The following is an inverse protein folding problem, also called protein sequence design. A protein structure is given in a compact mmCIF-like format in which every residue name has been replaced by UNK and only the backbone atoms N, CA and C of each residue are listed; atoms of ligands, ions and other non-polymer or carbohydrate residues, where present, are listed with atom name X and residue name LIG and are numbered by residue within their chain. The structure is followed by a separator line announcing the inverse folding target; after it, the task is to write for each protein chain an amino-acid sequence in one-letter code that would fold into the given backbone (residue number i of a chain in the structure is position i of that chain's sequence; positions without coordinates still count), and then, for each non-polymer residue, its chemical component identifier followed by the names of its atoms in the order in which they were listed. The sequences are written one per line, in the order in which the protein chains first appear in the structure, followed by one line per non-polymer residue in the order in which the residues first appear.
data_IF_253090963691
#
_entry.id   IF_253090963691
#
_cell.length_a   1.000
_cell.length_b   1.000
_cell.length_c   1.000
_cell.angle_alpha   90.00
_cell.angle_beta   90.00
_cell.angle_gamma   90.00
#
_symmetry.space_group_name_H-M   'P 1'
#
loop_
_entity.id
_entity.type
_entity.pdbx_description
1 polymer ?
#
# COMPACT_ATOMS: atom_id res chain seq x y z
N UNK A 1 28.19 -34.54 32.65
CA UNK A 1 28.83 -33.72 31.91
C UNK A 1 28.10 -33.43 30.46
N UNK A 2 27.47 -34.15 30.01
CA UNK A 2 26.42 -34.45 28.96
C UNK A 2 24.91 -33.36 28.75
N UNK A 3 24.20 -33.22 29.50
CA UNK A 3 23.35 -32.52 29.65
C UNK A 3 23.87 -31.41 29.60
N UNK A 4 24.49 -30.95 30.52
CA UNK A 4 24.86 -29.07 30.83
C UNK A 4 25.24 -28.81 29.12
N UNK A 5 26.22 -29.61 28.53
CA UNK A 5 27.25 -29.22 27.50
C UNK A 5 25.87 -29.52 26.09
N UNK A 6 24.26 -29.82 26.39
CA UNK A 6 23.54 -30.14 25.51
C UNK A 6 23.23 -28.79 25.39
N UNK A 7 22.41 -28.35 26.70
CA UNK A 7 21.48 -27.39 27.10
C UNK A 7 22.78 -25.76 26.75
N UNK A 8 23.58 -25.85 26.93
CA UNK A 8 24.49 -24.65 26.33
C UNK A 8 24.31 -24.51 24.65
N UNK A 9 24.68 -25.42 23.95
CA UNK A 9 24.63 -25.99 22.57
C UNK A 9 23.41 -25.34 22.20
N UNK A 10 22.03 -25.78 22.82
CA UNK A 10 20.76 -25.23 22.40
C UNK A 10 20.35 -24.21 22.90
N UNK A 11 20.86 -23.12 24.03
CA UNK A 11 20.59 -21.99 24.15
C UNK A 11 21.62 -20.91 23.29
N UNK A 12 22.97 -21.50 22.67
CA UNK A 12 24.09 -20.57 21.64
C UNK A 12 23.27 -20.47 20.48
N UNK A 13 22.57 -22.06 20.11
CA UNK A 13 21.67 -21.98 18.86
C UNK A 13 20.33 -20.86 19.09
N UNK A 14 19.97 -20.94 19.91
CA UNK A 14 18.81 -20.28 20.31
C UNK A 14 19.17 -18.68 20.35
N UNK A 15 20.84 -18.24 20.95
CA UNK A 15 20.84 -16.93 20.68
C UNK A 15 21.65 -16.86 19.36
N UNK A 16 22.40 -17.41 18.60
CA UNK A 16 23.03 -17.44 17.33
C UNK A 16 21.08 -16.87 16.26
N UNK A 17 20.29 -17.50 16.17
CA UNK A 17 19.21 -17.29 16.00
C UNK A 17 18.14 -15.94 16.16
N UNK A 18 18.29 -15.81 17.50
CA UNK A 18 18.03 -14.12 18.02
C UNK A 18 18.74 -13.62 17.28
N UNK A 19 19.95 -13.49 17.41
CA UNK A 19 20.87 -11.96 16.97
C UNK A 19 20.88 -12.36 15.12
N UNK A 20 20.73 -13.38 14.49
CA UNK A 20 20.44 -13.18 12.86
C UNK A 20 18.87 -12.70 12.54
N UNK A 21 17.69 -13.13 13.65
CA UNK A 21 16.87 -12.61 13.48
C UNK A 21 17.10 -10.89 13.68
N UNK A 22 17.80 -10.23 14.69
CA UNK A 22 17.69 -9.11 14.93
C UNK A 22 18.24 -8.29 13.41
N UNK A 23 19.45 -8.79 13.17
CA UNK A 23 20.65 -8.73 12.15
C UNK A 23 19.66 -8.29 10.30
N UNK A 24 18.58 -9.61 10.29
CA UNK A 24 17.79 -9.69 9.03
C UNK A 24 16.65 -8.09 9.51
N UNK A 25 16.33 -8.22 10.77
CA UNK A 25 15.19 -7.55 10.85
C UNK A 25 15.80 -5.81 10.66
N UNK A 26 16.65 -6.04 11.34
CA UNK A 26 17.51 -3.99 10.65
C UNK A 26 17.72 -4.15 9.67
N UNK A 27 18.79 -5.03 8.87
CA UNK A 27 18.64 -4.91 7.41
C UNK A 27 17.09 -4.45 6.45
N UNK A 28 16.21 -5.30 6.72
CA UNK A 28 15.07 -5.38 6.17
C UNK A 28 14.67 -4.14 6.59
N UNK A 29 14.24 -3.24 7.96
CA UNK A 29 13.84 -2.05 8.23
C UNK A 29 14.71 -0.84 7.03
N UNK A 30 15.89 -0.69 7.57
CA UNK A 30 17.14 0.00 6.90
C UNK A 30 17.00 0.39 5.21
N UNK A 31 16.71 -1.28 4.47
CA UNK A 31 16.98 -1.05 3.06
C UNK A 31 15.73 -0.85 2.26
N UNK A 32 14.43 -1.28 3.10
CA UNK A 32 12.93 -1.35 2.62
C UNK A 32 12.39 0.30 2.49
N UNK A 33 11.83 0.40 0.94
CA UNK A 33 11.65 1.72 0.70
C UNK A 33 10.03 1.73 0.87
N UNK A 34 9.42 0.60 0.73
CA UNK A 34 8.08 0.40 0.87
C UNK A 34 7.24 -0.88 1.62
N UNK A 35 6.72 -0.88 2.46
CA UNK A 35 6.16 -1.86 3.34
C UNK A 35 5.10 -2.46 3.49
N UNK A 36 4.38 -3.37 3.28
CA UNK A 36 3.01 -3.65 3.34
C UNK A 36 2.59 -5.10 4.01
N UNK A 37 1.68 -5.23 4.79
CA UNK A 37 0.90 -6.76 4.70
C UNK A 37 0.11 -7.79 4.02
N UNK A 38 0.23 -8.72 3.61
CA UNK A 38 -1.08 -9.59 2.86
C UNK A 38 -1.03 -10.88 3.75
N UNK A 39 -2.37 -11.32 3.07
CA UNK A 39 -2.80 -12.57 3.76
C UNK A 39 -3.22 -13.11 2.46
N UNK A 40 -2.01 -14.38 2.06
CA UNK A 40 -1.62 -15.06 0.89
C UNK A 40 -3.06 -16.31 0.27
N UNK A 41 -3.75 -16.65 1.42
CA UNK A 41 -5.12 -17.51 1.44
C UNK A 41 -6.30 -16.38 1.00
N UNK A 42 -6.43 -15.30 1.31
CA UNK A 42 -7.55 -14.66 0.53
C UNK A 42 -7.88 -14.73 -0.82
N UNK A 43 -9.17 -14.49 -1.18
CA UNK A 43 -9.59 -14.42 -2.47
C UNK A 43 -8.09 -13.70 -3.55
N UNK A 44 -8.23 -14.40 -4.65
CA UNK A 44 -7.15 -13.92 -5.95
C UNK A 44 -6.78 -14.60 -7.07
N UNK A 45 -6.19 -14.43 -7.81
CA UNK A 45 -5.83 -15.16 -9.03
C UNK A 45 -4.66 -16.39 -8.76
N UNK A 46 -3.94 -15.86 -7.92
CA UNK A 46 -2.54 -16.82 -7.31
C UNK A 46 -3.07 -17.81 -6.26
N UNK A 47 -2.22 -18.57 -6.54
CA UNK A 47 -2.42 -20.34 -5.05
C UNK A 47 -2.13 -19.06 -4.06
N UNK A 48 -2.68 -20.14 -2.94
CA UNK A 48 -2.90 -19.74 -1.50
C UNK A 48 -1.78 -19.52 -0.51
N UNK A 49 -0.48 -19.94 -1.30
CA UNK A 49 0.93 -19.68 -0.78
C UNK A 49 1.91 -18.64 -1.75
N UNK A 50 0.70 -17.91 -2.70
CA UNK A 50 1.49 -17.04 -3.38
C UNK A 50 1.19 -15.68 -3.99
N UNK A 51 1.60 -14.76 -3.86
CA UNK A 51 1.16 -13.16 -4.04
C UNK A 51 1.77 -12.95 -5.63
N UNK A 52 0.97 -11.73 -6.11
CA UNK A 52 1.70 -10.95 -7.30
C UNK A 52 1.00 -9.70 -7.31
N UNK A 53 2.50 -9.34 -7.46
CA UNK A 53 2.52 -7.56 -7.04
C UNK A 53 2.57 -7.22 -8.70
N UNK A 54 1.74 -6.30 -8.87
CA UNK A 54 1.17 -5.30 -10.21
C UNK A 54 2.55 -4.25 -10.00
N UNK A 55 3.34 -4.54 -10.53
CA UNK A 55 4.07 -2.99 -10.08
C UNK A 55 5.21 -3.03 -11.50
N UNK A 56 6.00 -2.22 -11.22
CA UNK A 56 6.87 -1.40 -12.81
C UNK A 56 8.09 -1.20 -12.10
N UNK A 57 9.38 -1.58 -12.82
CA UNK A 57 10.79 -1.62 -12.54
C UNK A 57 11.35 -2.74 -12.09
N UNK A 58 12.35 -2.37 -11.37
CA UNK A 58 13.55 -3.27 -11.13
C UNK A 58 13.52 -3.51 -9.68
N UNK A 59 13.32 -4.15 -8.76
CA UNK A 59 13.29 -4.38 -7.30
C UNK A 59 13.92 -5.39 -6.78
N UNK A 60 13.96 -5.26 -5.08
CA UNK A 60 14.22 -6.41 -4.66
C UNK A 60 12.97 -6.56 -3.57
N UNK A 61 12.37 -7.75 -3.06
CA UNK A 61 11.78 -7.69 -2.78
C UNK A 61 12.26 -8.61 -1.25
N UNK A 62 11.62 -8.60 0.10
CA UNK A 62 11.89 -8.97 1.20
C UNK A 62 10.89 -9.68 2.24
N UNK A 63 10.51 -10.92 2.95
CA UNK A 63 9.38 -11.47 2.91
C UNK A 63 9.65 -11.77 4.20
N UNK A 64 8.85 -11.67 5.45
CA UNK A 64 8.89 -12.63 6.39
C UNK A 64 7.50 -12.96 6.96
N UNK A 65 7.43 -14.22 7.13
CA UNK A 65 5.95 -14.67 8.14
C UNK A 65 5.67 -13.92 9.10
N UNK A 66 4.98 -13.37 9.59
CA UNK A 66 4.32 -12.75 10.44
C UNK A 66 4.22 -14.07 11.80
N UNK A 67 4.73 -13.62 12.27
CA UNK A 67 4.54 -14.15 14.04
C UNK A 67 5.85 -15.96 13.86
N UNK A 68 6.65 -16.03 12.56
CA UNK A 68 7.46 -16.70 12.42
C UNK A 68 8.75 -16.10 11.73
N UNK A 69 10.03 -15.48 12.91
CA UNK A 69 11.01 -14.60 12.58
C UNK A 69 11.59 -15.55 11.34
N UNK A 70 12.05 -16.73 11.63
CA UNK A 70 13.01 -17.46 10.95
C UNK A 70 12.19 -18.01 9.36
N UNK A 71 10.90 -17.87 8.95
CA UNK A 71 10.36 -18.40 7.82
C UNK A 71 10.08 -16.72 6.77
N UNK A 72 11.50 -16.82 6.44
CA UNK A 72 11.83 -15.33 6.06
C UNK A 72 12.31 -15.62 4.34
N UNK A 73 12.43 -14.84 3.39
CA UNK A 73 13.51 -14.62 2.14
C UNK A 73 13.66 -13.36 1.31
N UNK A 74 14.16 -13.44 0.46
CA UNK A 74 14.27 -12.47 -0.20
C UNK A 74 14.64 -13.01 -1.74
N UNK A 75 13.77 -12.21 -2.57
CA UNK A 75 14.04 -12.26 -4.14
C UNK A 75 13.87 -11.17 -4.70
N UNK A 76 13.91 -11.54 -6.17
CA UNK A 76 14.08 -9.93 -7.18
C UNK A 76 12.80 -10.11 -8.20
N UNK A 77 12.12 -8.84 -8.27
CA UNK A 77 11.08 -8.36 -8.97
C UNK A 77 11.06 -7.85 -10.06
N UNK A 78 10.48 -7.61 -11.21
CA UNK A 78 11.08 -6.97 -12.35
C UNK A 78 9.45 -7.28 -12.70
N UNK A 79 8.83 -5.59 -13.02
CA UNK A 79 7.46 -5.30 -13.36
C UNK A 79 6.83 -6.10 -12.76
N UNK A 80 5.39 -6.98 -13.11
CA UNK A 80 4.16 -7.85 -12.42
C UNK A 80 5.65 -8.69 -11.86
N UNK A 81 5.33 -9.20 -11.16
CA UNK A 81 6.07 -10.19 -10.01
C UNK A 81 5.41 -10.89 -8.92
N UNK A 82 5.27 -12.56 -9.24
CA UNK A 82 4.99 -13.29 -8.37
C UNK A 82 5.79 -13.34 -7.43
N UNK A 83 5.40 -13.84 -6.26
CA UNK A 83 6.39 -13.95 -4.91
C UNK A 83 5.75 -15.44 -4.17
N UNK A 84 6.43 -16.62 -4.16
CA UNK A 84 5.93 -17.73 -3.74
C UNK A 84 6.20 -18.21 -2.72
N UNK A 85 6.03 -18.47 -1.47
CA UNK A 85 6.02 -18.68 -0.13
C UNK A 85 6.00 -20.26 0.17
N UNK A 86 6.80 -20.38 1.67
CA UNK A 86 6.69 -21.71 1.83
C UNK A 86 5.85 -22.53 1.81
N UNK A 87 4.36 -21.80 2.52
CA UNK A 87 2.96 -22.32 3.17
C UNK A 87 2.15 -20.75 2.89
N UNK A 88 1.02 -20.95 2.78
CA UNK A 88 -0.21 -20.39 3.11
C UNK A 88 -0.15 -19.39 4.63
N UNK A 89 0.11 -18.35 4.49
CA UNK A 89 -0.27 -17.49 5.80
C UNK A 89 -0.37 -15.86 5.63
N UNK A 90 0.01 -15.05 7.18
CA UNK A 90 -0.07 -13.69 6.54
C UNK A 90 1.92 -12.82 6.74
N UNK A 91 2.07 -12.43 5.83
CA UNK A 91 3.44 -12.23 5.64
C UNK A 91 4.00 -10.63 5.30
N UNK A 92 4.80 -9.98 5.79
CA UNK A 92 5.15 -8.86 5.92
C UNK A 92 5.89 -8.82 4.94
N UNK A 93 5.65 -7.52 3.75
CA UNK A 93 6.61 -7.59 2.44
C UNK A 93 7.14 -6.09 2.60
N UNK A 94 8.57 -6.33 2.43
CA UNK A 94 9.28 -5.03 1.97
C UNK A 94 9.80 -4.81 0.64
N UNK A 95 9.68 -4.03 -0.12
CA UNK A 95 10.22 -3.38 -1.01
C UNK A 95 11.37 -2.72 -1.68
N UNK A 96 12.52 -3.00 -2.00
CA UNK A 96 13.32 -1.85 -2.00
C UNK A 96 13.97 -1.57 -3.66
N UNK A 97 14.66 -0.42 -4.39
CA UNK A 97 15.14 -0.46 -5.17
C UNK A 97 13.72 0.39 -6.42
N UNK A 98 13.94 0.06 -8.04
CA UNK A 98 13.60 1.00 -8.48
C UNK A 98 12.21 0.64 -9.11
N UNK A 99 11.21 0.83 -7.74
CA UNK A 99 9.50 0.34 -7.59
C UNK A 99 9.05 1.33 -8.22
N UNK A 100 8.65 1.92 -9.19
CA UNK A 100 8.02 3.44 -10.11
C UNK A 100 6.16 3.25 -10.00
N UNK A 101 5.96 2.46 -9.56
CA UNK A 101 4.39 2.33 -9.92
C UNK A 101 4.09 0.96 -9.49
N UNK A 102 3.01 0.98 -8.95
CA UNK A 102 1.66 -0.45 -8.73
C UNK A 102 0.34 -0.01 -9.32
N UNK A 103 -0.04 -0.84 -9.50
CA UNK A 103 -1.48 -0.57 -10.06
C UNK A 103 -2.15 -1.95 -10.28
N UNK A 104 -2.99 -2.25 -9.23
CA UNK A 104 -4.25 -3.39 -9.08
C UNK A 104 -5.21 -3.22 -10.12
N UNK A 105 -5.46 -2.11 -10.42
CA UNK A 105 -6.90 -1.83 -11.22
C UNK A 105 -8.15 -2.69 -11.26
N UNK A 106 -7.89 -3.13 -10.50
CA UNK A 106 -9.56 -3.81 -9.84
C UNK A 106 -9.27 -5.36 -10.28
N UNK A 107 -8.17 -6.03 -10.91
CA UNK A 107 -8.06 -7.09 -10.97
C UNK A 107 -6.45 -7.84 -10.14
N UNK A 108 -6.33 -9.10 -10.37
CA UNK A 108 -5.19 -9.83 -9.70
C UNK A 108 -5.32 -10.00 -7.90
N UNK A 109 -4.01 -10.03 -7.02
CA UNK A 109 -4.41 -10.27 -5.63
C UNK A 109 -4.81 -9.17 -4.83
N UNK A 110 -5.70 -7.94 -5.31
CA UNK A 110 -6.04 -7.00 -4.68
C UNK A 110 -6.81 -7.33 -3.34
N UNK A 111 -7.21 -8.08 -3.40
CA UNK A 111 -7.70 -8.66 -1.77
C UNK A 111 -6.78 -9.35 -0.68
N UNK A 112 -5.85 -9.92 -1.69
CA UNK A 112 -4.90 -10.15 -0.50
C UNK A 112 -3.82 -9.17 -0.20
N UNK A 113 -3.64 -8.29 -0.47
CA UNK A 113 -3.13 -7.07 0.18
C UNK A 113 -3.99 -6.24 1.70
N UNK A 114 -3.40 -6.06 2.94
CA UNK A 114 -4.17 -6.11 3.89
C UNK A 114 -3.64 -4.50 4.20
N UNK A 115 -2.54 -4.08 4.66
CA UNK A 115 -1.97 -3.06 4.87
C UNK A 115 -0.71 -2.22 4.00
N UNK A 116 -0.84 -1.10 4.20
CA UNK A 116 -0.12 -0.35 4.04
C UNK A 116 1.06 0.18 4.93
N UNK A 117 2.24 -0.27 5.67
CA UNK A 117 2.44 -0.22 6.53
C UNK A 117 3.88 0.54 6.88
N UNK A 118 4.21 1.00 5.93
CA UNK A 118 5.25 2.31 5.79
C UNK A 118 5.68 2.79 3.77
N UNK A 119 4.98 4.44 3.41
CA UNK A 119 5.56 4.11 1.83
C UNK A 119 6.91 5.01 1.58
N UNK A 120 7.82 5.12 2.65
CA UNK A 120 9.43 5.01 2.35
C UNK A 120 9.65 6.01 1.16
N UNK A 121 10.54 6.06 0.52
CA UNK A 121 11.13 6.96 -0.28
C UNK A 121 10.79 6.78 -1.30
N UNK A 122 10.21 5.67 -1.98
CA UNK A 122 9.91 5.51 -3.21
C UNK A 122 9.60 6.98 -3.82
N UNK A 123 9.74 7.44 -5.28
CA UNK A 123 9.65 8.28 -5.90
C UNK A 123 8.76 7.83 -6.60
N UNK A 124 7.66 7.76 -6.59
CA UNK A 124 6.18 7.52 -7.81
C UNK A 124 6.09 7.76 -8.71
N UNK A 125 6.53 7.27 -9.99
CA UNK A 125 5.67 7.87 -11.09
C UNK A 125 4.47 8.47 -11.51
N UNK A 126 3.67 7.68 -10.65
CA UNK A 126 2.50 7.59 -10.90
C UNK A 126 1.35 6.44 -9.59
N UNK A 127 0.39 6.92 -9.69
CA UNK A 127 -0.62 6.19 -8.29
C UNK A 127 -1.67 5.63 -9.03
N UNK A 128 -2.09 6.04 -10.54
CA UNK A 128 -3.22 5.21 -11.14
C UNK A 128 -3.69 4.01 -11.12
N UNK A 129 -4.80 3.75 -10.38
CA UNK A 129 -5.70 2.85 -10.00
C UNK A 129 -4.58 1.85 -9.69
N UNK A 130 -3.92 2.53 -8.47
CA UNK A 130 -2.71 1.71 -7.55
C UNK A 130 -3.39 0.55 -6.86
N UNK A 131 -4.40 1.08 -6.24
CA UNK A 131 -4.98 0.22 -4.95
C UNK A 131 -6.55 -0.03 -5.77
N UNK A 132 -6.26 0.18 -6.67
CA UNK A 132 -8.36 0.14 -7.45
C UNK A 132 -8.49 -1.55 -6.95
N UNK A 133 -10.08 -1.69 -6.18
CA UNK A 133 -10.44 -2.98 -5.20
C UNK A 133 -9.38 -3.58 -4.26
N UNK A 134 -8.57 -2.98 -3.80
CA UNK A 134 -8.36 -3.57 -2.49
C UNK A 134 -9.25 -3.74 -1.32
N UNK A 135 -10.12 -4.10 -1.26
CA UNK A 135 -10.92 -4.28 -0.17
C UNK A 135 -10.87 -4.01 1.10
N UNK A 136 -9.62 -5.09 1.54
CA UNK A 136 -9.18 -4.99 2.73
C UNK A 136 -8.27 -4.71 2.63
N UNK A 137 -7.76 -3.32 2.04
CA UNK A 137 -6.39 -2.57 2.24
C UNK A 137 -6.63 -1.63 3.41
N UNK A 138 -6.07 -1.29 4.71
CA UNK A 138 -6.18 -0.60 5.61
C UNK A 138 -4.37 0.11 5.46
N UNK A 139 -4.44 1.54 6.13
CA UNK A 139 -3.31 2.28 5.76
C UNK A 139 -3.37 2.82 7.33
N UNK A 140 -1.99 1.90 7.62
CA UNK A 140 -1.32 2.30 9.30
C UNK A 140 0.03 3.40 9.00
N UNK A 141 0.94 3.28 8.15
CA UNK A 141 2.03 4.61 7.73
C UNK A 141 1.43 5.91 8.16
N UNK A 142 2.90 6.24 9.02
CA UNK A 142 2.75 7.12 9.71
C UNK A 142 3.87 8.13 8.58
N UNK A 143 4.42 7.69 7.77
CA UNK A 143 5.35 8.37 7.03
C UNK A 143 4.69 8.58 5.66
N UNK A 144 4.72 9.90 4.65
CA UNK A 144 4.30 10.27 3.74
C UNK A 144 4.99 9.34 2.33
N UNK A 145 4.21 9.36 0.93
CA UNK A 145 4.23 9.24 -0.07
C UNK A 145 5.47 10.37 -0.87
N UNK A 146 6.21 10.17 -1.27
CA UNK A 146 7.07 10.97 -2.50
C UNK A 146 6.38 11.16 -3.39
N UNK A 147 5.38 12.09 -3.75
CA UNK A 147 4.61 12.05 -4.99
C UNK A 147 5.32 13.22 -5.38
N UNK A 148 6.03 13.71 -5.68
CA UNK A 148 6.59 14.60 -6.35
C UNK A 148 6.72 14.66 -7.88
N UNK A 149 6.86 13.44 -8.22
CA UNK A 149 6.45 12.90 -9.49
C UNK A 149 5.12 12.74 -10.29
N UNK A 150 4.16 12.73 -9.61
CA UNK A 150 2.85 12.03 -9.49
C UNK A 150 1.99 13.02 -10.32
N UNK A 151 1.33 12.67 -11.89
CA UNK A 151 0.44 13.78 -11.99
C UNK A 151 -0.68 13.34 -12.10
N UNK A 152 -0.98 11.72 -11.86
CA UNK A 152 -2.37 11.16 -11.85
C UNK A 152 -2.56 10.10 -10.63
N UNK A 153 -3.47 10.00 -9.84
CA UNK A 153 -4.06 9.80 -8.68
C UNK A 153 -5.29 8.92 -8.94
N UNK A 154 -5.65 9.32 -10.24
CA UNK A 154 -6.97 8.17 -10.84
C UNK A 154 -7.27 6.96 -10.15
N UNK A 155 -8.06 6.95 -9.70
CA UNK A 155 -8.90 5.73 -9.19
C UNK A 155 -7.73 5.05 -8.26
N UNK A 156 -7.06 5.86 -7.40
CA UNK A 156 -5.89 4.99 -6.43
C UNK A 156 -7.04 4.02 -5.73
N UNK A 157 -7.33 4.78 -4.99
CA UNK A 157 -8.52 3.82 -3.76
C UNK A 157 -9.97 3.72 -3.97
N UNK A 158 -9.77 4.07 -5.44
CA UNK A 158 -11.35 3.37 -6.20
C UNK A 158 -11.72 1.84 -5.69
N UNK A 159 -12.91 1.64 -5.05
CA UNK A 159 -13.53 0.49 -4.46
C UNK A 159 -12.37 -0.26 -3.12
N UNK A 160 -11.85 0.73 -2.58
CA UNK A 160 -10.90 0.56 -1.15
C UNK A 160 -12.07 0.47 -0.10
N UNK A 161 -12.54 -0.68 0.35
CA UNK A 161 -14.28 -0.14 0.77
C UNK A 161 -14.02 -0.06 2.37
N UNK A 162 -12.40 -0.65 2.86
CA UNK A 162 -12.10 -0.94 4.01
C UNK A 162 -11.31 0.66 3.99
N UNK A 163 -10.66 1.30 3.32
CA UNK A 163 -9.58 2.39 3.28
C UNK A 163 -9.96 3.58 3.58
N UNK A 164 -9.77 3.61 5.05
CA UNK A 164 -9.68 5.25 5.94
C UNK A 164 -8.40 5.77 6.67
N UNK A 165 -7.51 5.56 5.60
CA UNK A 165 -5.71 6.25 6.08
C UNK A 165 -5.59 7.64 6.00
N UNK A 166 -5.17 8.35 7.41
CA UNK A 166 -4.50 9.32 7.35
C UNK A 166 -3.88 10.13 6.27
N UNK A 167 -4.44 10.47 5.31
CA UNK A 167 -3.47 11.16 4.28
C UNK A 167 -3.51 12.70 3.81
N UNK A 168 -3.85 13.43 5.09
CA UNK A 168 -4.17 15.07 4.76
C UNK A 168 -2.85 15.35 4.90
N UNK A 169 -1.52 15.08 5.02
CA UNK A 169 -0.31 15.57 4.85
C UNK A 169 0.25 15.60 3.40
N UNK A 170 -0.68 14.56 2.59
CA UNK A 170 0.09 14.22 1.56
C UNK A 170 0.23 15.87 0.58
N UNK A 171 1.29 15.86 -0.10
CA UNK A 171 1.94 17.03 -1.47
C UNK A 171 0.94 16.33 -2.54
N UNK A 172 0.01 17.16 -3.02
CA UNK A 172 -0.72 17.02 -4.58
C UNK A 172 -0.61 17.87 -4.91
N UNK A 173 0.39 18.84 -4.77
CA UNK A 173 0.61 19.51 -5.81
C UNK A 173 1.05 20.09 -7.34
N UNK A 174 1.39 19.02 -7.52
CA UNK A 174 1.66 18.16 -9.38
C UNK A 174 0.69 16.94 -10.10
N UNK A 175 -0.45 17.08 -8.84
CA UNK A 175 -1.55 16.27 -9.70
C UNK A 175 -2.42 17.37 -10.81
N UNK A 176 -2.88 16.46 -11.35
CA UNK A 176 -3.86 17.04 -12.29
C UNK A 176 -4.99 15.88 -12.78
N UNK A 177 -4.58 14.84 -12.57
CA UNK A 177 -5.98 13.95 -12.55
C UNK A 177 -6.05 13.00 -11.34
N UNK A 178 -7.38 13.68 -10.76
CA UNK A 178 -7.68 13.10 -9.27
C UNK A 178 -9.15 11.89 -9.69
N UNK A 179 -9.43 11.97 -10.58
CA UNK A 179 -11.04 11.52 -10.95
C UNK A 179 -10.72 9.99 -10.85
N UNK A 180 -12.26 10.27 -9.86
CA UNK A 180 -12.45 8.73 -9.60
C UNK A 180 -11.68 7.91 -7.76
N UNK A 181 -10.90 9.31 -7.28
CA UNK A 181 -9.73 8.56 -6.73
C UNK A 181 -10.04 7.85 -5.39
N UNK A 182 -11.86 8.05 -4.63
CA UNK A 182 -12.23 7.70 -3.84
C UNK A 182 -13.74 7.06 -4.42
N UNK A 183 -13.97 6.44 -5.65
CA UNK A 183 -14.81 5.89 -6.05
C UNK A 183 -15.59 4.84 -5.59
N UNK A 184 -16.72 4.51 -4.64
CA UNK A 184 -17.07 3.86 -4.13
C UNK A 184 -16.11 3.32 -3.16
N UNK A 185 -15.36 3.60 -2.36
CA UNK A 185 -14.43 3.89 -1.10
C UNK A 185 -15.50 4.53 0.38
N UNK A 186 -16.53 3.17 0.58
CA UNK A 186 -17.29 3.59 1.50
C UNK A 186 -17.41 3.90 2.53
N UNK A 187 -16.05 3.56 3.39
CA UNK A 187 -15.51 3.88 4.72
C UNK A 187 -14.26 5.15 5.03
N UNK A 188 -14.42 5.79 3.81
CA UNK A 188 -13.28 7.01 3.39
C UNK A 188 -13.91 8.33 4.10
N UNK A 189 -13.22 8.37 4.77
CA UNK A 189 -13.82 10.13 6.08
C UNK A 189 -12.82 10.54 6.98
N UNK A 190 -11.22 10.66 6.35
CA UNK A 190 -10.14 11.53 6.41
C UNK A 190 -10.00 12.86 6.35
N UNK A 191 -9.88 14.11 7.03
CA UNK A 191 -10.00 15.45 6.36
C UNK A 191 -8.88 15.32 5.32
N UNK A 192 -9.15 16.20 4.09
CA UNK A 192 -8.34 16.27 2.63
C UNK A 192 -8.30 17.56 2.53
N UNK A 193 -8.67 18.81 3.56
CA UNK A 193 -8.96 19.94 3.17
C UNK A 193 -7.75 20.61 2.21
N UNK A 194 -6.53 20.13 3.61
CA UNK A 194 -5.05 20.89 3.22
C UNK A 194 -4.23 20.19 1.86
N UNK A 195 -5.22 19.72 0.89
CA UNK A 195 -4.22 19.10 -0.52
C UNK A 195 -4.67 20.50 -1.68
N UNK A 196 -3.33 20.58 -2.03
CA UNK A 196 -3.38 21.44 -2.95
C UNK A 196 -3.63 21.07 -4.58
N UNK A 197 -4.84 21.41 -4.87
CA UNK A 197 -5.64 21.09 -6.09
C UNK A 197 -5.32 22.44 -6.90
N UNK A 198 -4.66 23.22 -6.62
CA UNK A 198 -4.54 24.29 -7.99
C UNK A 198 -4.24 23.81 -9.29
N UNK A 199 -3.50 22.42 -9.30
CA UNK A 199 -3.23 21.84 -11.27
C UNK A 199 -4.32 21.13 -11.72
N UNK A 200 -4.96 20.68 -10.79
CA UNK A 200 -6.42 19.72 -11.02
C UNK A 200 -6.88 20.04 -12.07
N UNK A 201 -6.97 19.43 -13.13
CA UNK A 201 -7.98 19.78 -14.34
C UNK A 201 -9.05 18.39 -14.45
N UNK A 202 -9.08 17.36 -13.37
CA UNK A 202 -10.02 15.94 -13.36
C UNK A 202 -10.58 15.85 -11.96
N UNK A 203 -11.57 16.04 -11.44
CA UNK A 203 -11.81 15.73 -10.14
C UNK A 203 -13.52 15.10 -10.40
N UNK A 204 -13.77 14.74 -11.64
CA UNK A 204 -14.76 13.89 -11.85
C UNK A 204 -15.10 12.48 -11.08
N UNK A 205 -15.84 12.33 -10.02
CA UNK A 205 -16.33 11.29 -9.91
C UNK A 205 -15.21 11.18 -8.33
N UNK A 206 -14.57 11.90 -7.76
CA UNK A 206 -13.47 11.55 -6.80
C UNK A 206 -14.56 10.83 -5.29
N UNK A 207 -15.83 11.31 -4.89
CA UNK A 207 -16.81 10.80 -3.74
C UNK A 207 -17.72 10.15 -4.04
N UNK A 208 -17.99 9.70 -5.80
CA UNK A 208 -18.73 9.06 -6.19
C UNK A 208 -19.12 7.20 -5.15
N UNK A 209 -20.01 7.36 -4.63
CA UNK A 209 -20.39 6.45 -3.67
C UNK A 209 -19.55 5.93 -2.44
N UNK A 210 -18.77 7.66 -2.09
CA UNK A 210 -18.22 7.44 -0.49
C UNK A 210 -18.96 7.33 0.40
N UNK A 211 -19.97 6.74 0.76
CA UNK A 211 -20.97 7.09 1.29
C UNK A 211 -20.95 7.66 2.91
N UNK A 212 -19.78 7.49 3.22
CA UNK A 212 -19.03 8.03 4.57
C UNK A 212 -18.35 9.26 4.51
N UNK A 213 -18.18 10.03 3.82
CA UNK A 213 -17.29 10.76 3.19
C UNK A 213 -17.45 12.43 3.97
N UNK A 214 -17.81 13.12 4.52
CA UNK A 214 -17.84 14.10 5.15
C UNK A 214 -17.36 15.06 6.39
N UNK A 215 -16.22 15.44 4.95
CA UNK A 215 -14.89 16.11 5.41
C UNK A 215 -15.09 17.90 4.38
N UNK A 216 -14.39 18.66 5.26
CA UNK A 216 -14.36 20.08 4.57
C UNK A 216 -13.70 20.17 3.36
N UNK A 217 -13.59 20.48 2.14
CA UNK A 217 -13.17 20.68 1.00
C UNK A 217 -12.95 22.08 0.17
N UNK A 218 -13.82 23.04 1.23
CA UNK A 218 -13.90 24.63 0.83
C UNK A 218 -12.12 25.12 0.64
N UNK A 219 -11.42 24.72 0.65
CA UNK A 219 -10.17 25.18 0.11
C UNK A 219 -9.57 25.03 -0.97
N UNK A 220 -10.42 23.75 -1.83
CA UNK A 220 -10.10 23.59 -3.02
C UNK A 220 -9.92 24.45 -4.16
N UNK A 221 -8.88 24.43 -4.74
CA UNK A 221 -8.71 25.25 -5.98
C UNK A 221 -9.52 24.92 -7.00
N UNK A 222 -10.14 25.19 -7.85
CA UNK A 222 -11.25 24.45 -8.62
C UNK A 222 -11.07 25.67 -9.98
N UNK A 223 -10.67 26.30 -10.13
CA UNK A 223 -9.94 27.60 -11.14
C UNK A 223 -9.67 26.54 -12.69
N UNK A 224 -8.70 25.24 -12.02
CA UNK A 224 -8.26 24.34 -13.48
C UNK A 224 -9.20 23.58 -13.96
N UNK A 225 -10.54 22.82 -13.26
CA UNK A 225 -10.90 22.22 -12.94
C UNK A 225 -12.12 22.01 -14.30
N UNK A 226 -11.53 21.22 -15.44
CA UNK A 226 -12.52 20.90 -16.62
C UNK A 226 -13.84 19.95 -16.30
N UNK A 227 -13.61 19.28 -15.44
CA UNK A 227 -14.42 18.09 -15.09
C UNK A 227 -14.39 17.85 -13.84
N UNK A 228 -15.90 17.53 -13.22
CA UNK A 228 -16.39 17.02 -12.24
C UNK A 228 -17.81 16.43 -12.02
N UNK A 229 -18.03 15.89 -13.02
CA UNK A 229 -18.72 15.20 -13.26
C UNK A 229 -19.31 13.72 -12.14
N UNK A 230 -20.57 13.36 -11.57
CA UNK A 230 -20.31 12.87 -10.33
C UNK A 230 -19.65 12.56 -9.39
N UNK A 231 -18.86 13.89 -8.85
CA UNK A 231 -18.13 13.91 -7.83
C UNK A 231 -18.87 13.47 -6.82
N UNK A 232 -20.17 14.20 -5.71
CA UNK A 232 -20.67 13.39 -4.82
C UNK A 232 -22.04 12.99 -4.95
N UNK A 233 -21.79 12.53 -6.53
CA UNK A 233 -23.06 11.50 -6.54
C UNK A 233 -22.96 10.10 -5.63
N UNK A 234 -23.93 9.80 -4.74
CA UNK A 234 -23.93 8.56 -4.26
C UNK A 234 -23.11 8.47 -2.81
N UNK A 235 -22.87 10.26 -2.55
CA UNK A 235 -21.86 10.39 -1.17
C UNK A 235 -23.35 11.13 -0.50
N UNK A 236 -23.86 9.92 0.27
CA UNK A 236 -25.13 10.13 1.20
C UNK A 236 -24.99 11.11 2.45
N UNK A 237 -23.65 11.29 2.75
CA UNK A 237 -23.20 11.81 4.54
C UNK A 237 -22.88 12.81 4.26
N UNK A 238 -22.23 13.78 3.04
CA UNK A 238 -21.42 14.77 2.53
C UNK A 238 -22.63 15.80 2.30
N UNK A 239 -22.39 17.19 3.03
CA UNK A 239 -23.04 18.10 3.26
C UNK A 239 -22.59 19.84 3.19
#
# INVERSE_FOLDING_TARGET
MTLHFLLEKYLLKQFYNIILGYFFSINFSIKAQFITTWMTDNPGISKDHQIIISGKGNYTITWEEMGNEINRGTTQGQNITKIIFPNAGTYKIAISGDLQQIWFNGRGDRAKLLTIERWGKIAWKSMKNAFRGCQNLVCKATDIPNLSQVTSMAYMFAKCTSFNGKISNWNTSNVMDMRGMFFEANSFNQPIRSWNTSKATNMGDIFFGANLFNQPINNWNTGQVINMSGMFQGAVSFN
#
